data_IF_651524175861
#
_entry.id   IF_651524175861
#
_cell.length_a   1.000
_cell.length_b   1.000
_cell.length_c   1.000
_cell.angle_alpha   90.00
_cell.angle_beta   90.00
_cell.angle_gamma   90.00
#
_symmetry.space_group_name_H-M   'P 1'
#
loop_
_entity.id
_entity.type
_entity.pdbx_description
1 polymer ?
#
# COMPACT_ATOMS: atom_id res chain seq x y z
N UNK A 1 -15.55 17.69 -22.47
CA UNK A 1 -14.87 16.49 -21.77
C UNK A 1 -13.47 16.87 -21.54
N UNK A 2 -12.76 17.34 -20.59
CA UNK A 2 -11.49 18.39 -20.23
C UNK A 2 -10.95 17.23 -19.47
N UNK A 3 -9.60 16.75 -20.25
CA UNK A 3 -7.98 15.93 -19.24
C UNK A 3 -7.42 16.81 -18.53
N UNK A 4 -7.93 16.79 -17.23
CA UNK A 4 -7.34 17.56 -16.02
C UNK A 4 -6.42 17.23 -15.64
N UNK A 5 -6.21 15.85 -15.51
CA UNK A 5 -5.00 15.01 -14.38
C UNK A 5 -5.95 14.67 -13.16
N UNK A 6 -5.20 14.51 -12.02
CA UNK A 6 -5.69 13.84 -10.67
C UNK A 6 -5.42 14.66 -9.70
N UNK A 7 -5.98 15.47 -9.33
CA UNK A 7 -6.29 16.36 -7.42
C UNK A 7 -5.42 15.88 -6.86
N UNK A 8 -5.32 14.07 -6.62
CA UNK A 8 -5.10 13.64 -5.77
C UNK A 8 -3.13 13.62 -5.62
N UNK A 9 -2.89 13.77 -6.90
CA UNK A 9 -1.22 13.96 -7.15
C UNK A 9 -0.70 15.21 -7.05
N UNK A 10 -1.89 16.14 -7.16
CA UNK A 10 -1.20 17.95 -6.56
C UNK A 10 -1.01 17.50 -4.94
N UNK A 11 -2.20 17.04 -4.43
CA UNK A 11 -2.32 16.52 -3.05
C UNK A 11 -0.91 16.31 -2.52
N UNK A 12 -0.83 14.94 -3.06
CA UNK A 12 0.69 14.35 -2.78
C UNK A 12 1.70 14.91 -2.79
N UNK A 13 1.68 15.63 -4.12
CA UNK A 13 3.32 16.70 -4.47
C UNK A 13 3.19 16.84 -3.01
N UNK A 14 2.21 18.01 -3.21
CA UNK A 14 2.18 19.33 -2.08
C UNK A 14 2.78 18.41 -0.82
N UNK A 15 2.13 17.78 -0.57
CA UNK A 15 2.02 16.93 1.23
C UNK A 15 3.19 16.66 1.61
N UNK A 16 3.84 15.71 0.22
CA UNK A 16 5.23 14.72 0.59
C UNK A 16 6.64 15.63 0.56
N UNK A 17 6.54 17.22 0.10
CA UNK A 17 7.86 18.04 0.89
C UNK A 17 7.56 18.41 2.13
N UNK A 18 6.41 18.62 2.73
CA UNK A 18 6.54 18.90 4.21
C UNK A 18 6.20 17.97 5.04
N UNK A 19 6.23 16.29 4.70
CA UNK A 19 6.18 15.49 5.24
C UNK A 19 7.22 14.95 5.87
N UNK A 20 8.35 14.77 4.86
CA UNK A 20 9.73 14.62 5.40
C UNK A 20 10.43 15.27 6.42
N UNK A 21 10.11 16.79 6.67
CA UNK A 21 10.00 17.85 7.36
C UNK A 21 9.55 17.84 9.24
N UNK A 22 8.29 17.21 8.94
CA UNK A 22 7.47 17.71 9.84
C UNK A 22 7.17 16.06 11.39
N UNK A 23 7.71 14.85 10.35
CA UNK A 23 7.59 13.80 11.04
C UNK A 23 9.16 12.88 10.98
N UNK A 24 9.75 12.25 12.05
CA UNK A 24 10.57 11.51 12.10
C UNK A 24 10.48 9.97 12.61
N UNK A 25 9.28 9.24 11.82
CA UNK A 25 8.50 8.06 11.88
C UNK A 25 9.44 7.17 11.29
N UNK A 26 10.42 7.25 10.34
CA UNK A 26 11.35 5.94 10.14
C UNK A 26 12.46 6.46 11.44
N UNK A 27 12.78 7.32 11.74
CA UNK A 27 13.95 6.92 12.70
C UNK A 27 13.20 6.65 14.17
N UNK A 28 11.72 6.85 14.28
CA UNK A 28 10.79 6.41 15.38
C UNK A 28 10.90 4.91 15.34
N UNK A 29 10.55 4.33 14.15
CA UNK A 29 11.02 3.30 14.44
C UNK A 29 12.15 2.22 13.91
N UNK A 30 13.12 3.08 13.33
CA UNK A 30 14.62 2.34 13.06
C UNK A 30 14.49 1.99 11.96
N UNK A 31 13.68 2.25 10.66
CA UNK A 31 13.44 1.65 9.48
C UNK A 31 14.47 2.75 8.43
N UNK A 32 14.97 1.71 7.81
CA UNK A 32 16.00 2.08 6.64
C UNK A 32 15.28 2.46 5.66
N UNK A 33 15.69 3.62 4.41
CA UNK A 33 14.29 3.78 3.27
C UNK A 33 14.81 2.22 2.16
N UNK A 34 13.97 2.12 1.62
CA UNK A 34 13.92 0.39 0.65
C UNK A 34 14.33 -0.52 0.91
N UNK A 35 14.28 -1.00 2.71
CA UNK A 35 14.53 -1.80 3.25
C UNK A 35 13.16 -2.10 4.12
N UNK A 36 12.42 -2.05 3.85
CA UNK A 36 10.82 -2.95 4.77
C UNK A 36 9.90 -2.42 3.60
N UNK A 37 8.69 -3.84 4.12
CA UNK A 37 7.42 -3.28 3.28
C UNK A 37 6.72 -2.76 4.15
N UNK A 38 5.77 -1.77 3.43
CA UNK A 38 4.57 -1.20 4.37
C UNK A 38 3.33 -2.18 4.06
N UNK A 39 2.71 -2.56 4.87
CA UNK A 39 1.03 -3.21 4.91
C UNK A 39 -0.06 -2.42 5.27
N UNK A 40 -0.87 -2.82 4.23
CA UNK A 40 -2.17 -2.21 4.86
C UNK A 40 -3.21 -2.96 4.50
N UNK A 41 -4.62 -3.93 5.37
CA UNK A 41 -5.41 -4.39 4.82
C UNK A 41 -6.58 -3.92 6.08
N UNK A 42 -7.81 -3.74 5.47
CA UNK A 42 -8.80 -3.18 6.11
C UNK A 42 -10.39 -3.45 5.48
N UNK A 43 -10.18 -3.77 3.96
CA UNK A 43 -11.55 -4.25 3.35
C UNK A 43 -11.81 -5.45 4.40
N UNK A 44 -13.43 -5.31 3.85
CA UNK A 44 -14.13 -6.46 4.59
C UNK A 44 -13.99 -8.28 4.08
N UNK A 45 -13.87 -7.58 2.54
CA UNK A 45 -13.13 -8.64 1.99
C UNK A 45 -12.04 -9.36 2.49
N UNK A 46 -11.38 -9.00 2.57
CA UNK A 46 -9.86 -9.57 3.65
C UNK A 46 -10.13 -9.66 5.27
N UNK A 47 -10.95 -9.22 6.06
CA UNK A 47 -11.06 -9.09 7.04
C UNK A 47 -12.25 -9.77 7.59
N UNK A 48 -13.36 -10.50 6.89
CA UNK A 48 -14.52 -10.91 7.60
C UNK A 48 -14.29 -12.05 7.59
N UNK A 49 -13.57 -13.17 6.63
CA UNK A 49 -13.15 -14.70 6.54
C UNK A 49 -11.75 -14.59 7.61
N UNK A 50 -12.02 -15.65 8.10
CA UNK A 50 -10.66 -15.81 9.18
C UNK A 50 -9.61 -16.35 7.95
N UNK A 51 -10.13 -17.46 7.06
CA UNK A 51 -9.16 -18.27 6.28
C UNK A 51 -8.01 -17.36 5.34
N UNK A 52 -9.00 -15.73 4.85
CA UNK A 52 -8.12 -15.14 4.16
C UNK A 52 -7.43 -14.26 4.90
N UNK A 53 -7.83 -13.64 6.13
CA UNK A 53 -6.88 -12.86 6.81
C UNK A 53 -5.54 -13.82 7.38
N UNK A 54 -6.22 -14.85 7.35
CA UNK A 54 -4.91 -15.78 7.83
C UNK A 54 -3.97 -16.03 6.87
N UNK A 55 -4.63 -16.72 5.73
CA UNK A 55 -3.15 -16.46 4.32
C UNK A 55 -2.63 -15.42 4.51
N UNK A 56 -2.95 -13.89 4.82
CA UNK A 56 -2.23 -12.68 4.45
C UNK A 56 -1.46 -12.54 5.31
N UNK A 57 -1.84 -13.19 7.23
CA UNK A 57 -1.03 -13.10 7.95
C UNK A 57 0.37 -13.82 8.08
N UNK A 58 -0.22 -15.20 7.27
CA UNK A 58 1.30 -16.27 7.18
C UNK A 58 2.25 -16.27 6.28
N UNK A 59 1.89 -15.43 5.01
CA UNK A 59 2.51 -14.50 4.08
C UNK A 59 3.51 -13.34 4.77
N UNK A 60 2.64 -12.42 5.67
CA UNK A 60 3.32 -11.29 6.75
C UNK A 60 4.43 -12.03 7.46
N UNK A 61 4.06 -13.37 7.95
CA UNK A 61 5.31 -13.73 8.85
C UNK A 61 5.89 -14.73 8.58
N UNK A 62 5.89 -15.52 7.30
CA UNK A 62 7.46 -15.55 6.19
C UNK A 62 8.06 -14.49 5.74
N UNK A 63 7.52 -13.48 5.18
CA UNK A 63 8.15 -12.01 4.64
C UNK A 63 9.26 -11.54 5.54
N UNK A 64 8.21 -11.72 6.84
CA UNK A 64 9.15 -11.25 8.12
C UNK A 64 10.48 -11.63 8.43
N UNK A 65 11.10 -13.34 7.95
CA UNK A 65 11.84 -13.51 8.18
C UNK A 65 13.25 -13.05 7.17
N UNK A 66 12.66 -12.23 5.90
CA UNK A 66 13.65 -11.58 5.19
C UNK A 66 14.08 -10.01 5.08
N UNK A 67 12.81 -9.62 5.25
CA UNK A 67 12.65 -8.22 5.43
C UNK A 67 11.75 -7.53 6.61
N UNK A 68 11.63 -6.10 6.92
CA UNK A 68 11.23 -5.71 7.76
C UNK A 68 9.59 -5.21 6.90
N UNK A 69 8.44 -5.28 8.16
CA UNK A 69 7.28 -5.43 7.47
C UNK A 69 6.35 -4.19 8.95
N UNK A 70 6.35 -3.21 8.68
CA UNK A 70 5.52 -2.04 9.45
C UNK A 70 3.96 -2.19 8.29
N UNK A 71 2.78 -2.88 9.30
CA UNK A 71 1.85 -2.49 9.60
C UNK A 71 0.74 -1.74 11.12
N UNK A 72 0.58 -0.48 9.78
CA UNK A 72 -0.13 0.24 10.66
C UNK A 72 -2.03 -0.39 10.44
N UNK A 73 -2.65 -0.73 11.98
CA UNK A 73 -3.48 -1.81 11.69
C UNK A 73 -4.51 -0.65 12.11
N UNK A 74 -5.64 -1.26 11.13
CA UNK A 74 -6.68 -0.39 10.88
C UNK A 74 -7.33 -1.02 12.72
N UNK A 75 -8.31 -0.14 12.86
CA UNK A 75 -9.26 -0.89 13.92
C UNK A 75 -10.31 -1.63 13.84
N UNK A 76 -10.79 -1.79 12.41
CA UNK A 76 -11.85 -2.76 11.78
C UNK A 76 -10.43 -4.20 11.87
N UNK A 77 -9.48 -4.30 11.36
CA UNK A 77 -8.63 -5.33 11.21
C UNK A 77 -7.93 -6.07 12.40
N UNK A 78 -7.47 -4.52 13.50
CA UNK A 78 -6.84 -5.02 14.69
C UNK A 78 -8.09 -5.78 15.39
N UNK A 79 -9.39 -5.58 15.44
CA UNK A 79 -10.93 -6.37 15.97
C UNK A 79 -10.82 -7.57 15.23
N UNK A 80 -10.80 -7.74 14.00
CA UNK A 80 -10.80 -9.89 13.08
C UNK A 80 -9.11 -10.37 13.60
N UNK A 81 -8.47 -9.54 13.78
CA UNK A 81 -7.22 -10.32 14.26
C UNK A 81 -7.41 -10.72 15.55
N UNK A 82 -7.81 -10.04 16.36
CA UNK A 82 -7.81 -10.38 18.04
C UNK A 82 -8.80 -11.50 18.22
N UNK A 83 -10.32 -11.45 17.51
CA UNK A 83 -11.46 -12.31 17.19
C UNK A 83 -10.78 -13.94 16.66
N UNK A 84 -9.76 -13.70 15.95
CA UNK A 84 -9.18 -15.05 14.71
C UNK A 84 -8.24 -15.78 15.63
N UNK A 85 -7.39 -14.96 17.15
CA UNK A 85 -6.13 -15.34 17.92
C UNK A 85 -5.20 -15.13 16.63
N UNK A 86 -4.92 -14.03 15.74
CA UNK A 86 -4.31 -13.20 15.08
C UNK A 86 -2.95 -13.00 15.35
N UNK A 87 -3.46 -12.14 16.25
CA UNK A 87 -2.82 -10.50 16.58
C UNK A 87 -1.63 -10.85 17.48
N UNK A 88 -1.88 -11.88 18.20
CA UNK A 88 -0.74 -11.93 19.23
C UNK A 88 0.57 -13.25 18.58
N UNK A 89 0.32 -13.75 17.55
CA UNK A 89 1.25 -13.81 16.70
C UNK A 89 1.74 -13.36 15.38
N UNK A 90 1.06 -12.42 14.95
CA UNK A 90 1.52 -10.79 14.49
C UNK A 90 2.70 -10.44 15.67
N UNK A 91 2.39 -9.63 16.48
CA UNK A 91 2.69 -9.28 17.72
C UNK A 91 4.18 -9.36 18.00
N UNK A 92 4.00 -11.13 18.25
CA UNK A 92 5.15 -11.85 18.71
C UNK A 92 6.39 -12.41 17.85
N UNK A 93 5.89 -12.04 16.30
CA UNK A 93 6.95 -12.45 15.77
C UNK A 93 7.58 -11.39 15.05
N UNK A 94 9.50 -11.28 14.75
CA UNK A 94 9.94 -10.66 15.13
C UNK A 94 10.05 -10.04 13.92
N UNK A 95 10.39 -8.57 13.29
CA UNK A 95 10.37 -7.82 12.03
C UNK A 95 9.02 -7.44 11.58
N UNK A 96 8.07 -7.70 12.51
CA UNK A 96 6.73 -7.53 12.01
C UNK A 96 6.12 -6.25 13.30
N UNK A 97 6.52 -4.74 12.48
CA UNK A 97 6.45 -3.86 13.47
C UNK A 97 4.80 -3.48 13.37
N UNK A 98 3.68 -4.22 14.18
CA UNK A 98 2.08 -3.33 14.23
C UNK A 98 1.99 -2.04 15.04
N UNK A 99 1.49 -1.48 14.59
CA UNK A 99 1.79 0.14 14.71
C UNK A 99 0.16 0.69 15.10
N UNK A 100 -0.14 1.41 15.47
CA UNK A 100 -1.16 2.74 15.94
C UNK A 100 -1.61 2.68 14.14
N UNK A 101 -2.98 3.31 13.64
CA UNK A 101 -3.01 4.42 12.11
C UNK A 101 -2.30 5.32 13.00
N UNK A 102 -1.29 5.93 11.92
CA UNK A 102 -0.67 7.15 11.98
C UNK A 102 -0.91 7.79 11.27
N UNK A 103 -0.71 9.58 11.21
CA UNK A 103 -1.22 10.91 10.24
C UNK A 103 -1.17 10.53 9.27
N UNK A 104 -1.80 11.65 7.90
CA UNK A 104 -1.23 11.45 6.46
C UNK A 104 -0.07 11.90 6.07
N UNK A 105 0.65 12.65 7.03
CA UNK A 105 2.27 13.03 6.87
C UNK A 105 3.27 11.85 7.42
N UNK A 106 2.58 11.07 8.09
CA UNK A 106 3.76 10.15 8.33
C UNK A 106 3.62 8.98 7.34
N UNK A 107 2.29 8.57 7.11
CA UNK A 107 1.70 7.44 5.60
C UNK A 107 2.79 7.51 4.47
N UNK A 108 2.57 9.22 4.26
CA UNK A 108 3.48 9.76 2.94
C UNK A 108 5.05 9.24 3.10
N UNK A 109 5.42 9.73 4.56
CA UNK A 109 6.59 9.12 4.30
C UNK A 109 6.93 7.79 4.39
N UNK A 110 6.42 7.12 5.12
CA UNK A 110 6.30 5.51 5.13
C UNK A 110 6.08 5.13 3.39
N UNK A 111 4.87 5.49 2.81
CA UNK A 111 5.25 5.20 1.70
C UNK A 111 5.71 5.68 0.63
N UNK A 112 7.00 6.33 0.72
CA UNK A 112 7.93 7.04 -0.27
C UNK A 112 9.02 6.54 -0.15
N UNK A 113 8.95 5.66 0.85
CA UNK A 113 10.63 4.73 1.69
C UNK A 113 10.26 3.54 1.60
N UNK A 114 9.41 3.34 1.67
CA UNK A 114 9.34 1.57 1.86
C UNK A 114 9.56 0.83 0.33
N UNK A 115 9.84 -0.14 0.46
CA UNK A 115 10.67 -0.87 -0.61
C UNK A 115 9.39 -1.54 -1.49
N UNK A 116 8.51 -2.07 -1.18
CA UNK A 116 7.16 -2.56 -2.17
C UNK A 116 5.74 -2.19 -0.70
N UNK A 117 4.77 -1.75 -1.63
CA UNK A 117 3.70 -1.70 -0.36
C UNK A 117 3.00 -2.96 -0.64
N UNK A 118 2.03 -3.16 0.16
CA UNK A 118 1.34 -4.30 0.13
C UNK A 118 -0.25 -4.21 0.70
N UNK A 119 -1.39 -3.85 -0.38
CA UNK A 119 -2.01 -2.98 0.37
C UNK A 119 -3.72 -2.95 -0.47
N UNK A 120 -4.80 -3.66 0.68
CA UNK A 120 -6.38 -3.92 -0.05
C UNK A 120 -6.70 -1.88 -0.24
N UNK A 121 -5.98 -0.62 0.13
CA UNK A 121 -6.48 0.56 -0.01
C UNK A 121 -5.99 1.15 -1.14
N UNK A 122 -7.49 1.36 -1.97
CA UNK A 122 -7.50 2.05 -3.18
C UNK A 122 -6.61 3.26 -3.16
N UNK A 123 -6.97 4.03 -2.09
CA UNK A 123 -5.61 5.82 -2.21
C UNK A 123 -4.60 5.19 -1.76
N UNK A 124 -4.00 4.36 -0.99
CA UNK A 124 -2.85 3.72 -1.01
C UNK A 124 -1.87 3.55 -2.47
N UNK A 125 -2.98 2.64 -3.07
CA UNK A 125 -2.65 2.07 -4.42
C UNK A 125 -2.24 3.26 -5.19
N UNK A 126 -2.63 3.99 -5.36
CA UNK A 126 -2.58 5.45 -6.13
C UNK A 126 -1.42 6.27 -5.44
N UNK A 127 -1.37 6.06 -4.57
CA UNK A 127 -0.11 7.12 -3.78
C UNK A 127 1.17 6.00 -3.94
N UNK A 128 1.45 5.04 -3.82
CA UNK A 128 2.55 3.84 -4.09
C UNK A 128 2.98 4.22 -5.72
N UNK A 129 2.03 4.70 -6.74
CA UNK A 129 2.40 4.62 -7.47
C UNK A 129 2.57 6.15 -7.65
N UNK A 130 2.50 7.12 -7.31
CA UNK A 130 2.98 8.62 -7.48
C UNK A 130 4.43 8.58 -6.72
N UNK A 131 4.31 7.84 -5.73
CA UNK A 131 6.16 7.96 -5.06
C UNK A 131 6.88 6.69 -5.62
N UNK A 132 6.69 6.31 -6.43
CA UNK A 132 7.29 4.90 -7.64
C UNK A 132 7.97 3.97 -7.05
N UNK A 133 7.41 3.62 -5.83
CA UNK A 133 7.04 2.24 -5.17
C UNK A 133 6.14 1.38 -5.96
N UNK A 134 6.69 -0.15 -5.61
CA UNK A 134 6.40 -0.66 -6.74
C UNK A 134 4.79 -1.42 -5.38
N UNK A 135 3.60 -1.76 -6.04
CA UNK A 135 1.97 -1.69 -4.87
C UNK A 135 2.05 -3.09 -5.51
N UNK A 136 1.70 -4.06 -4.25
CA UNK A 136 0.96 -5.97 -4.72
C UNK A 136 -0.29 -5.20 -4.01
N UNK A 137 -0.99 -5.23 -4.36
CA UNK A 137 -2.85 -5.58 -4.49
C UNK A 137 -3.26 -6.49 -3.87
N UNK A 138 -4.00 -6.30 -2.09
CA UNK A 138 -4.29 -7.57 -1.83
C UNK A 138 -5.67 -7.60 -1.98
N UNK A 139 -6.13 -8.08 -3.66
CA UNK A 139 -7.28 -7.85 -3.44
C UNK A 139 -7.42 -8.49 -5.06
N UNK A 140 -8.56 -9.19 -5.44
CA UNK A 140 -9.09 -9.82 -6.88
C UNK A 140 -8.87 -8.86 -7.79
N UNK A 141 -9.39 -7.39 -7.95
CA UNK A 141 -9.00 -6.07 -8.37
C UNK A 141 -8.01 -5.18 -7.87
N UNK A 142 -7.75 -4.12 -8.93
CA UNK A 142 -7.33 -2.88 -8.59
C UNK A 142 -8.69 -1.89 -8.88
N UNK A 143 -8.23 -1.06 -7.43
CA UNK A 143 -9.05 0.22 -7.97
C UNK A 143 -8.98 0.60 -8.88
N UNK A 144 -7.43 0.82 -9.61
CA UNK A 144 -6.21 1.48 -10.57
C UNK A 144 -5.87 0.84 -11.39
N UNK A 145 -6.70 0.11 -12.56
CA UNK A 145 -6.28 -0.95 -13.26
C UNK A 145 -5.71 -0.72 -14.44
N UNK A 146 -5.23 1.13 -14.29
CA UNK A 146 -4.02 1.79 -14.80
C UNK A 146 -3.09 1.60 -14.68
N UNK A 147 -2.51 1.53 -13.08
CA UNK A 147 -1.35 1.03 -12.58
C UNK A 147 -0.77 -0.01 -12.88
N UNK A 148 -1.77 -1.22 -12.95
CA UNK A 148 -1.24 -2.63 -13.36
C UNK A 148 -0.96 -2.80 -14.53
N UNK A 149 -2.28 -2.26 -15.40
CA UNK A 149 -1.02 -1.67 -17.33
C UNK A 149 0.34 -1.20 -16.88
N UNK A 150 0.48 -0.23 -16.70
CA UNK A 150 1.51 0.63 -16.79
C UNK A 150 2.61 -0.13 -15.81
N UNK A 151 2.61 -1.44 -15.50
CA UNK A 151 3.54 -2.47 -14.64
C UNK A 151 3.87 -2.16 -13.32
N UNK A 152 3.54 -0.95 -12.72
CA UNK A 152 3.99 -0.64 -11.00
C UNK A 152 2.61 -1.10 -10.42
N UNK A 153 1.49 -1.95 -10.52
CA UNK A 153 0.70 -2.48 -9.78
C UNK A 153 1.16 -4.15 -9.59
N UNK A 154 0.22 -5.25 -9.08
CA UNK A 154 0.62 -6.70 -9.48
C UNK A 154 -1.17 -6.79 -7.92
N UNK A 155 -1.73 -7.61 -8.53
CA UNK A 155 -3.22 -7.78 -8.17
C UNK A 155 -2.55 -9.60 -8.02
N UNK A 156 -2.64 -9.73 -6.90
CA UNK A 156 -2.51 -11.38 -6.15
C UNK A 156 -3.52 -12.14 -5.98
N UNK A 157 -4.71 -12.22 -6.46
CA UNK A 157 -6.09 -12.73 -6.23
C UNK A 157 -6.62 -12.94 -7.59
N UNK A 158 -6.03 -12.30 -8.97
CA UNK A 158 -6.13 -12.40 -10.46
C UNK A 158 -5.89 -13.82 -10.93
N UNK A 159 -4.94 -14.35 -10.90
CA UNK A 159 -4.24 -15.46 -11.58
C UNK A 159 -4.47 -16.59 -10.42
N UNK A 160 -6.13 -17.09 -9.75
CA UNK A 160 -5.77 -18.24 -9.08
C UNK A 160 -7.34 -18.70 -9.72
N UNK A 161 -7.29 -20.29 -10.15
CA UNK A 161 -8.89 -20.71 -10.28
C UNK A 161 -9.99 -20.61 -9.67
N UNK A 162 -9.73 -19.82 -8.08
CA UNK A 162 -10.77 -19.91 -7.03
C UNK A 162 -11.01 -18.06 -7.11
N UNK A 163 -10.63 -17.30 -7.94
CA UNK A 163 -10.17 -15.43 -7.00
C UNK A 163 -9.79 -15.68 -5.83
N UNK A 164 -8.83 -16.02 -5.52
CA UNK A 164 -8.82 -15.76 -3.77
C UNK A 164 -7.29 -15.82 -3.55
N UNK A 165 -7.31 -14.64 -3.16
CA UNK A 165 -5.73 -14.10 -2.11
C UNK A 165 -5.52 -15.26 -1.03
N UNK A 166 -3.91 -16.09 -1.46
CA UNK A 166 -3.42 -16.86 -0.82
C UNK A 166 -1.84 -16.85 -0.43
N UNK A 167 -1.52 -17.37 0.32
CA UNK A 167 -0.20 -17.01 1.29
C UNK A 167 0.71 -16.77 0.08
N UNK A 168 0.91 -17.95 -1.14
CA UNK A 168 2.04 -18.08 -1.64
C UNK A 168 2.01 -16.96 -2.60
N UNK A 169 0.83 -16.38 -3.43
CA UNK A 169 0.96 -15.51 -4.49
C UNK A 169 1.71 -14.43 -4.16
N UNK A 170 0.81 -13.80 -2.42
CA UNK A 170 1.52 -12.88 -1.65
C UNK A 170 3.07 -12.81 -1.81
N UNK A 171 3.83 -13.60 -1.25
CA UNK A 171 5.46 -14.35 -1.21
C UNK A 171 5.39 -13.75 -2.64
N UNK A 172 4.90 -15.09 -3.62
CA UNK A 172 5.87 -14.69 -5.02
C UNK A 172 5.54 -13.52 -5.13
N UNK A 173 4.79 -12.91 -5.24
CA UNK A 173 4.96 -11.60 -6.34
C UNK A 173 5.68 -10.34 -5.28
N UNK A 174 5.80 -10.36 -3.97
CA UNK A 174 6.89 -9.57 -3.15
C UNK A 174 8.70 -10.21 -3.87
N UNK A 175 8.63 -11.61 -3.53
CA UNK A 175 9.79 -11.76 -4.51
C UNK A 175 10.60 -11.71 -5.59
N UNK A 176 9.35 -11.83 -6.72
CA UNK A 176 9.37 -11.20 -8.08
C UNK A 176 8.75 -10.32 -8.71
N UNK A 177 8.10 -9.79 -8.22
CA UNK A 177 7.39 -8.70 -8.95
C UNK A 177 8.66 -7.06 -8.64
N UNK A 178 9.08 -7.02 -10.01
CA UNK A 178 10.00 -5.50 -9.84
C UNK A 178 8.82 -4.72 -11.37
N UNK A 179 9.12 -3.59 -11.12
CA UNK A 179 8.84 -2.71 -12.55
C UNK A 179 9.57 -2.85 -13.23
N UNK A 180 8.89 -3.52 -14.37
CA UNK A 180 10.07 -3.46 -15.45
C UNK A 180 10.18 -2.44 -16.72
N UNK A 181 8.96 -1.28 -16.55
CA UNK A 181 9.05 -0.29 -17.34
C UNK A 181 9.05 1.57 -16.53
N UNK A 182 9.38 2.28 -17.60
CA UNK A 182 9.37 3.32 -17.24
C UNK A 182 7.86 4.07 -16.72
N UNK A 183 7.96 4.76 -15.53
CA UNK A 183 6.16 5.18 -15.12
C UNK A 183 5.93 5.93 -16.24
N UNK A 184 4.57 5.72 -16.70
CA UNK A 184 3.88 6.76 -17.76
C UNK A 184 3.04 8.28 -16.34
N UNK A 185 2.71 9.17 -17.21
CA UNK A 185 2.10 10.19 -16.81
C UNK A 185 0.57 10.08 -16.71
N UNK A 186 0.36 8.61 -16.42
CA UNK A 186 -1.14 8.52 -16.71
C UNK A 186 -2.08 9.40 -15.75
N UNK A 187 -2.09 9.94 -14.55
CA UNK A 187 -2.95 11.04 -13.73
C UNK A 187 -2.32 12.23 -14.08
N UNK A 188 -1.29 12.28 -14.87
CA UNK A 188 -1.34 14.21 -15.10
C UNK A 188 -0.20 14.24 -14.61
N UNK A 189 0.19 15.89 -14.46
CA UNK A 189 1.52 16.29 -13.92
C UNK A 189 1.40 17.42 -12.67
N UNK A 190 0.48 17.23 -11.96
CA UNK A 190 0.28 17.70 -10.26
C UNK A 190 -0.22 18.96 -10.60
N UNK A 191 -0.99 19.31 -11.80
CA UNK A 191 -1.40 20.93 -11.62
C UNK A 191 -3.21 20.62 -12.32
N UNK A 192 -4.10 19.34 -11.41
CA UNK A 192 -5.38 19.41 -12.03
C UNK A 192 -5.93 20.04 -11.15
N UNK A 193 -6.00 20.54 -9.95
CA UNK A 193 -6.69 21.65 -9.35
C UNK A 193 -6.42 23.34 -10.28
N UNK A 194 -5.26 23.72 -10.62
CA UNK A 194 -4.98 24.61 -11.46
C UNK A 194 -6.36 24.76 -12.52
N UNK A 195 -6.08 23.92 -13.42
CA UNK A 195 -6.56 23.80 -14.75
C UNK A 195 -7.94 23.53 -14.81
N UNK A 196 -8.55 22.53 -13.43
CA UNK A 196 -9.85 22.81 -13.20
C UNK A 196 -10.31 24.46 -12.66
N UNK A 197 -9.55 25.30 -11.67
CA UNK A 197 -10.04 26.89 -11.44
C UNK A 197 -10.43 27.37 -12.98
N UNK A 198 -9.15 26.96 -13.83
CA UNK A 198 -9.20 28.04 -14.83
C UNK A 198 -10.17 27.64 -15.87
N UNK A 199 -10.95 26.70 -15.61
CA UNK A 199 -12.14 25.80 -16.86
C UNK A 199 -13.41 26.60 -16.41
N UNK A 200 -13.46 26.69 -14.88
CA UNK A 200 -14.61 26.76 -13.89
C UNK A 200 -14.92 28.25 -14.16
N UNK A 201 -13.74 29.44 -14.16
CA UNK A 201 -14.01 30.60 -14.25
C UNK A 201 -14.51 31.03 -15.69
N UNK A 202 -14.19 30.22 -16.69
CA UNK A 202 -14.70 30.51 -18.34
C UNK A 202 -16.46 30.38 -18.05
#
# INVERSE_FOLDING_TARGET
>A
MYLTGDVMLDCFLHFSKEAEKRTGILDNLSLEQGNYLLATVHRASNTDTEEKLREICKAFIELAQEIELVFPVHPRTEKYLKHYGLYRVLKDTPNIYLIKPVGYLEMLVLTKNAGKILTDSGGLQKEAYFAKVPCITLDTVSAWPETVEDGWNMVVGEETECQQIKRKNIINAVRSFEPNEKQHNIFGNGKAAEILCDLLVC
#
